data_IF_163310579906
#
_entry.id   IF_163310579906
#
_cell.length_a   1.000
_cell.length_b   1.000
_cell.length_c   1.000
_cell.angle_alpha   90.00
_cell.angle_beta   90.00
_cell.angle_gamma   90.00
#
_symmetry.space_group_name_H-M   'P 1'
#
loop_
_entity.id
_entity.type
_entity.pdbx_description
1 polymer ?
#
# COMPACT_ATOMS: atom_id res chain seq x y z
N UNK A 1 24.14 59.01 18.68
CA UNK A 1 23.35 58.68 17.51
C UNK A 1 23.13 57.32 17.46
N UNK A 2 21.65 56.75 17.94
CA UNK A 2 20.67 55.63 17.64
C UNK A 2 20.12 55.74 16.19
N UNK A 3 20.48 54.85 15.43
CA UNK A 3 19.78 54.29 14.33
C UNK A 3 19.04 52.55 14.56
N UNK A 4 18.23 52.68 15.67
CA UNK A 4 17.44 51.54 15.48
C UNK A 4 16.21 51.22 14.24
N UNK A 5 16.70 50.14 14.19
CA UNK A 5 15.44 49.29 12.94
C UNK A 5 14.79 48.26 13.21
N UNK A 6 14.16 48.26 14.74
CA UNK A 6 13.02 47.54 14.90
C UNK A 6 11.75 47.57 14.25
N UNK A 7 10.98 46.54 13.35
CA UNK A 7 10.21 45.94 13.88
C UNK A 7 9.13 45.78 12.43
N UNK A 8 8.73 43.88 11.71
CA UNK A 8 7.86 43.32 12.33
C UNK A 8 7.98 42.48 11.55
N UNK A 9 7.67 41.01 11.67
CA UNK A 9 7.30 39.88 12.02
C UNK A 9 6.45 39.15 10.42
N UNK A 10 6.70 37.77 11.16
CA UNK A 10 5.35 36.43 10.73
C UNK A 10 5.49 36.09 9.66
N UNK A 11 6.14 34.83 8.96
CA UNK A 11 5.24 33.51 8.65
C UNK A 11 6.41 32.62 8.68
N UNK A 12 7.47 31.58 9.32
CA UNK A 12 6.25 30.47 10.21
C UNK A 12 6.21 29.61 8.61
N UNK A 13 6.82 28.53 8.91
CA UNK A 13 7.13 26.81 8.36
C UNK A 13 6.11 26.67 6.93
N UNK A 14 7.04 25.90 6.55
CA UNK A 14 7.63 24.50 6.80
C UNK A 14 7.97 23.52 5.11
N UNK A 15 9.16 22.97 5.87
CA UNK A 15 10.11 22.04 5.13
C UNK A 15 8.54 20.97 4.52
N UNK A 16 8.66 20.56 3.81
CA UNK A 16 8.98 18.88 3.56
C UNK A 16 10.12 19.08 2.41
N UNK A 17 10.93 18.04 2.39
CA UNK A 17 11.83 17.00 2.57
C UNK A 17 11.59 16.72 0.78
N UNK A 18 12.31 16.98 -0.13
CA UNK A 18 13.17 16.00 -1.22
C UNK A 18 13.29 14.74 -0.96
N UNK A 19 12.14 13.82 -1.03
CA UNK A 19 12.19 12.42 -1.05
C UNK A 19 13.47 11.71 -1.69
N UNK A 20 14.42 11.62 -1.43
CA UNK A 20 15.68 10.49 -2.26
C UNK A 20 15.11 9.25 -3.07
N UNK A 21 15.63 9.67 -4.42
CA UNK A 21 15.42 8.77 -5.06
C UNK A 21 16.39 7.53 -4.79
N UNK A 22 16.23 6.72 -3.90
CA UNK A 22 16.53 5.29 -3.01
C UNK A 22 16.21 4.21 -4.43
N UNK A 23 17.31 4.37 -5.56
CA UNK A 23 17.59 3.52 -6.75
C UNK A 23 17.57 2.26 -5.07
N UNK A 24 16.84 1.46 -4.94
CA UNK A 24 16.67 -0.18 -4.16
C UNK A 24 17.50 -0.66 -5.75
N UNK A 25 18.84 -1.41 -5.64
CA UNK A 25 19.52 -2.42 -6.16
C UNK A 25 18.42 -3.59 -6.44
N UNK A 26 18.00 -3.86 -8.01
CA UNK A 26 17.70 -4.71 -8.30
C UNK A 26 18.46 -6.40 -7.88
N UNK A 27 18.43 -6.47 -6.97
CA UNK A 27 18.13 -8.24 -5.91
C UNK A 27 17.71 -8.83 -7.27
N UNK A 28 18.16 -9.56 -7.71
CA UNK A 28 17.45 -10.84 -9.02
C UNK A 28 17.14 -11.45 -7.91
N UNK A 29 15.64 -11.27 -7.42
CA UNK A 29 15.07 -11.94 -6.87
C UNK A 29 14.16 -12.94 -7.57
N UNK A 30 13.82 -14.41 -6.77
CA UNK A 30 13.98 -15.44 -7.63
C UNK A 30 11.97 -14.73 -7.73
N UNK A 31 10.95 -14.95 -8.86
CA UNK A 31 9.89 -14.34 -8.92
C UNK A 31 9.33 -14.54 -8.53
N UNK A 32 8.66 -13.71 -7.83
CA UNK A 32 7.46 -13.73 -6.79
C UNK A 32 6.31 -14.35 -7.08
N UNK A 33 5.66 -15.66 -5.88
CA UNK A 33 4.80 -16.64 -6.31
C UNK A 33 3.62 -15.38 -6.54
N UNK A 34 2.78 -16.58 -7.38
CA UNK A 34 1.80 -15.29 -8.14
C UNK A 34 0.83 -15.43 -7.21
N UNK A 35 -0.07 -14.16 -7.10
CA UNK A 35 -0.36 -13.85 -5.59
C UNK A 35 -1.38 -14.78 -5.36
N UNK A 36 -2.04 -15.45 -6.76
CA UNK A 36 -3.20 -15.91 -6.43
C UNK A 36 -3.77 -17.24 -5.60
N UNK A 37 -1.64 -17.85 -5.56
CA UNK A 37 -1.25 -19.27 -4.69
C UNK A 37 -1.59 -18.77 -3.40
N UNK A 38 -0.93 -17.56 -3.06
CA UNK A 38 -1.29 -17.09 -1.62
C UNK A 38 -2.28 -17.27 -0.68
N UNK A 39 -3.18 -17.38 -1.90
CA UNK A 39 -4.63 -17.49 -1.01
C UNK A 39 -5.91 -18.91 -1.40
N UNK A 40 -6.14 -19.77 -0.31
CA UNK A 40 -6.79 -20.69 -0.43
C UNK A 40 -8.36 -20.38 -1.17
N UNK A 41 -8.94 -20.99 -1.63
CA UNK A 41 -10.59 -21.02 -2.33
C UNK A 41 -11.59 -20.30 -1.69
N UNK A 42 -11.14 -20.69 -0.14
CA UNK A 42 -11.61 -20.50 1.27
C UNK A 42 -11.55 -18.69 1.54
N UNK A 43 -10.32 -18.17 1.33
CA UNK A 43 -9.64 -16.74 1.50
C UNK A 43 -10.39 -15.83 0.61
N UNK A 44 -10.16 -16.38 -0.93
CA UNK A 44 -11.17 -15.46 -2.40
C UNK A 44 -12.26 -15.65 -1.62
N UNK A 45 -12.99 -16.54 -1.24
CA UNK A 45 -14.54 -16.29 -1.42
C UNK A 45 -15.06 -15.43 0.11
N UNK A 46 -13.90 -15.67 0.58
CA UNK A 46 -14.29 -14.61 1.87
C UNK A 46 -14.08 -13.17 0.88
N UNK A 47 -12.59 -12.72 1.12
CA UNK A 47 -12.19 -11.60 0.32
C UNK A 47 -13.44 -10.64 -0.89
N UNK A 48 -13.62 -11.73 -1.69
CA UNK A 48 -14.69 -11.30 -2.82
C UNK A 48 -15.76 -11.28 -2.52
N UNK A 49 -16.14 -11.68 -0.74
CA UNK A 49 -17.95 -11.43 -0.74
C UNK A 49 -17.66 -10.34 0.39
N UNK A 50 -16.83 -10.47 1.38
CA UNK A 50 -16.43 -8.97 2.43
C UNK A 50 -15.96 -7.84 1.94
N UNK A 51 -14.97 -8.00 1.25
CA UNK A 51 -14.28 -6.73 1.19
C UNK A 51 -14.94 -6.14 -0.92
N UNK A 52 -15.23 -7.14 -1.58
CA UNK A 52 -15.22 -6.69 -3.10
C UNK A 52 -16.86 -7.18 -3.29
N UNK A 53 -17.90 -6.99 -2.10
CA UNK A 53 -19.66 -7.07 -2.52
C UNK A 53 -20.16 -8.30 -3.03
N UNK A 54 -19.29 -9.49 -3.03
CA UNK A 54 -19.75 -10.77 -4.17
C UNK A 54 -19.15 -10.23 -5.69
N UNK A 55 -18.18 -9.31 -5.88
CA UNK A 55 -17.83 -9.08 -7.48
C UNK A 55 -16.07 -9.53 -7.45
N UNK A 56 -16.12 -11.09 -7.70
CA UNK A 56 -15.24 -11.39 -8.49
C UNK A 56 -14.16 -11.16 -8.93
N UNK A 57 -14.89 -9.94 -10.25
CA UNK A 57 -14.07 -9.49 -11.00
C UNK A 57 -13.43 -8.45 -10.72
N UNK A 58 -13.65 -7.43 -10.01
CA UNK A 58 -13.50 -6.57 -9.29
C UNK A 58 -12.24 -7.09 -8.22
N UNK A 59 -12.39 -8.21 -7.64
CA UNK A 59 -11.00 -9.03 -7.37
C UNK A 59 -10.10 -9.36 -8.08
N UNK A 60 -10.55 -10.18 -8.92
CA UNK A 60 -9.45 -10.11 -10.20
C UNK A 60 -8.97 -9.62 -10.13
N UNK A 61 -8.84 -8.49 -11.22
CA UNK A 61 -8.57 -6.74 -11.23
C UNK A 61 -7.69 -6.16 -10.13
N UNK A 62 -8.20 -6.24 -9.38
CA UNK A 62 -7.42 -5.91 -8.22
C UNK A 62 -6.10 -6.72 -7.86
N UNK A 63 -6.23 -8.22 -8.01
CA UNK A 63 -5.31 -8.98 -7.51
C UNK A 63 -4.45 -8.82 -8.98
N UNK A 64 -4.65 -8.90 -10.48
CA UNK A 64 -3.52 -8.59 -11.46
C UNK A 64 -3.07 -7.02 -11.28
N UNK A 65 -3.87 -5.87 -10.98
CA UNK A 65 -2.90 -4.96 -10.71
C UNK A 65 -1.81 -4.57 -9.55
N UNK A 66 -1.82 -5.45 -8.24
CA UNK A 66 -0.64 -5.98 -7.67
C UNK A 66 -0.05 -6.88 -7.99
N UNK A 67 -0.28 -7.71 -8.92
CA UNK A 67 0.65 -8.76 -9.82
C UNK A 67 1.96 -7.97 -9.96
N UNK A 68 1.25 -6.57 -10.89
CA UNK A 68 2.21 -6.14 -11.35
C UNK A 68 3.56 -5.24 -10.76
N UNK A 69 3.24 -5.18 -9.60
CA UNK A 69 3.67 -4.39 -8.58
C UNK A 69 5.09 -5.34 -7.61
N UNK A 70 6.26 -5.23 -7.88
CA UNK A 70 7.76 -5.69 -7.63
C UNK A 70 8.07 -5.05 -5.80
N UNK A 71 7.52 -3.98 -5.62
CA UNK A 71 7.83 -3.76 -4.37
C UNK A 71 6.70 -3.65 -3.57
N UNK A 72 6.82 -3.90 -2.35
CA UNK A 72 5.65 -4.22 -0.63
C UNK A 72 5.02 -2.29 -0.73
N UNK A 73 5.96 -1.72 -0.82
CA UNK A 73 5.44 -0.28 -0.31
C UNK A 73 4.31 0.31 -1.48
N UNK A 74 4.78 0.28 -2.67
CA UNK A 74 4.00 0.46 -4.24
C UNK A 74 2.51 -0.81 -4.09
N UNK A 75 2.87 -1.62 -3.02
CA UNK A 75 1.64 -2.58 -2.87
C UNK A 75 0.81 -2.46 -2.32
N UNK A 76 1.17 -2.51 -1.05
CA UNK A 76 0.44 -1.63 0.63
C UNK A 76 -0.26 -0.09 0.03
N UNK A 77 0.63 0.55 -0.39
CA UNK A 77 -0.19 1.98 -1.31
C UNK A 77 -1.35 1.42 -2.21
N UNK A 78 -1.33 0.77 -2.92
CA UNK A 78 -2.56 0.60 -3.67
C UNK A 78 -3.35 -0.32 -3.01
N UNK A 79 -3.27 -0.67 -1.98
CA UNK A 79 -4.13 -1.62 -1.01
C UNK A 79 -4.55 -0.66 -0.46
N UNK A 80 -4.21 0.08 0.12
CA UNK A 80 -5.02 1.37 1.25
C UNK A 80 -5.64 2.22 0.30
N UNK A 81 -5.25 2.66 -0.95
CA UNK A 81 -6.25 3.21 -1.40
C UNK A 81 -7.51 2.59 -2.37
N UNK A 82 -7.58 1.23 -2.42
CA UNK A 82 -8.71 0.96 -2.94
C UNK A 82 -9.83 0.17 -1.68
N UNK A 83 -8.56 0.03 -0.93
CA UNK A 83 -9.41 -0.13 1.08
C UNK A 83 -10.30 1.14 1.20
N UNK A 84 -9.61 2.23 1.05
CA UNK A 84 -10.46 3.89 1.51
C UNK A 84 -11.10 4.03 -0.09
N UNK A 85 -11.09 3.86 -0.98
CA UNK A 85 -12.25 3.93 -2.29
C UNK A 85 -13.58 3.25 -1.87
N UNK A 86 -12.93 2.18 -1.20
CA UNK A 86 -14.40 0.63 -1.20
C UNK A 86 -14.85 1.03 0.38
N UNK A 87 -14.52 2.25 1.06
CA UNK A 87 -14.94 2.27 2.28
C UNK A 87 -14.71 0.75 3.09
N UNK A 88 -13.33 -0.03 2.76
CA UNK A 88 -12.99 -1.38 3.60
C UNK A 88 -12.59 -0.92 4.89
N UNK A 89 -12.76 -1.29 5.64
CA UNK A 89 -12.02 -1.02 7.23
C UNK A 89 -11.15 -1.88 7.29
N UNK A 90 -9.14 -1.27 6.88
CA UNK A 90 -8.51 -2.00 7.15
C UNK A 90 -7.86 -2.87 8.42
N UNK A 91 -8.72 -2.57 9.37
CA UNK A 91 -8.90 -3.17 10.51
C UNK A 91 -9.82 -4.92 11.30
N UNK A 92 -10.61 -4.71 9.82
CA UNK A 92 -11.71 -6.06 9.72
C UNK A 92 -10.75 -7.61 9.65
N UNK A 93 -10.77 -8.49 9.87
CA UNK A 93 -10.64 -9.66 9.76
C UNK A 93 -10.12 -10.35 8.03
N UNK A 94 -10.92 -10.27 7.47
CA UNK A 94 -10.43 -10.33 6.13
C UNK A 94 -8.76 -9.55 5.57
N UNK A 95 -9.63 -8.33 5.98
CA UNK A 95 -8.69 -7.10 5.34
C UNK A 95 -7.27 -7.33 5.67
N UNK A 96 -7.07 -7.58 7.47
CA UNK A 96 -5.63 -8.18 7.91
C UNK A 96 -5.50 -9.21 7.65
N UNK A 97 -5.85 -10.38 6.90
CA UNK A 97 -5.52 -11.51 6.29
C UNK A 97 -5.14 -11.50 4.98
N UNK A 98 -5.17 -10.60 4.28
CA UNK A 98 -5.88 -10.02 3.37
C UNK A 98 -4.08 -9.77 2.95
N UNK A 99 -3.49 -8.34 3.74
CA UNK A 99 -2.51 -7.48 3.74
C UNK A 99 -1.58 -9.06 4.43
N UNK A 100 -1.23 -9.39 5.14
CA UNK A 100 -0.54 -10.26 6.09
C UNK A 100 -0.39 -11.35 5.17
N UNK A 101 -0.96 -11.92 4.11
CA UNK A 101 -0.56 -12.91 3.37
C UNK A 101 -0.03 -12.39 2.30
N UNK A 102 -0.25 -10.92 1.80
CA UNK A 102 0.86 -10.70 0.73
C UNK A 102 1.79 -10.30 1.50
N UNK A 103 2.27 -9.26 2.31
CA UNK A 103 3.09 -9.21 3.08
C UNK A 103 4.34 -10.33 3.10
N UNK A 104 4.17 -11.89 3.34
CA UNK A 104 4.40 -12.86 3.25
C UNK A 104 5.32 -13.04 1.83
N UNK A 105 4.27 -12.57 0.35
CA UNK A 105 5.30 -12.52 -0.66
C UNK A 105 6.64 -11.82 -0.56
N UNK A 106 6.62 -10.37 -0.09
CA UNK A 106 7.25 -10.08 -0.22
C UNK A 106 8.66 -9.93 1.04
N UNK A 107 8.49 -10.68 1.87
CA UNK A 107 9.24 -10.97 3.08
C UNK A 107 8.70 -12.34 3.70
N UNK A 108 9.29 -13.20 2.82
CA UNK A 108 9.35 -14.74 3.72
C UNK A 108 10.07 -15.10 4.55
N UNK A 109 9.70 -15.52 5.73
CA UNK A 109 10.93 -16.18 6.82
C UNK A 109 11.77 -16.98 6.39
#
# INVERSE_FOLDING_TARGET
>A
MVDMKILERRNNLEDPGKIEDKKVTAKKSKPLPSIGSLFSEKDVSSFVKKLFQNNSDQFNDFVKKLESTSDWSITFKTIEEEFQRRKINPRQNEAMIFTDKLFKRYYPD
#
